data_IF_045379517983
#
_entry.id   IF_045379517983
#
_cell.length_a   1.000
_cell.length_b   1.000
_cell.length_c   1.000
_cell.angle_alpha   90.00
_cell.angle_beta   90.00
_cell.angle_gamma   90.00
#
_symmetry.space_group_name_H-M   'P 1'
#
loop_
_entity.id
_entity.type
_entity.pdbx_description
1 polymer ?
#
# COMPACT_ATOMS: atom_id res chain seq x y z
N UNK A 1 -24.79 0.98 22.81
CA UNK A 1 -23.74 -0.06 22.66
C UNK A 1 -23.94 -1.30 21.70
N UNK A 2 -22.93 -0.70 20.22
CA UNK A 2 -23.73 -1.13 18.96
C UNK A 2 -22.80 -2.37 19.02
N UNK A 3 -23.71 -3.73 18.90
CA UNK A 3 -23.50 -5.39 18.62
C UNK A 3 -22.64 -5.40 17.04
N UNK A 4 -21.59 -6.15 17.80
CA UNK A 4 -20.16 -6.77 16.65
C UNK A 4 -20.71 -7.23 15.82
N UNK A 5 -21.99 -7.38 15.03
CA UNK A 5 -22.03 -8.24 13.72
C UNK A 5 -21.14 -7.72 12.79
N UNK A 6 -19.85 -8.76 12.42
CA UNK A 6 -19.32 -9.06 10.90
C UNK A 6 -20.38 -8.83 9.66
N UNK A 7 -20.33 -7.67 9.28
CA UNK A 7 -20.92 -7.34 8.31
C UNK A 7 -19.83 -8.05 7.38
N UNK A 8 -20.73 -9.10 6.02
CA UNK A 8 -20.04 -10.23 5.45
C UNK A 8 -19.87 -9.32 3.86
N UNK A 9 -19.36 -7.94 4.52
CA UNK A 9 -18.56 -7.16 3.28
C UNK A 9 -17.06 -7.03 3.33
N UNK A 10 -16.08 -6.69 2.62
CA UNK A 10 -15.35 -6.11 2.33
C UNK A 10 -14.74 -4.82 3.04
N UNK A 11 -13.84 -5.11 4.43
CA UNK A 11 -13.42 -4.09 6.06
C UNK A 11 -12.07 -4.37 5.59
N UNK A 12 -11.41 -3.69 6.22
CA UNK A 12 -10.48 -3.24 6.50
C UNK A 12 -9.67 -3.96 8.31
N UNK A 13 -10.86 -4.28 9.00
CA UNK A 13 -10.83 -5.39 9.84
C UNK A 13 -10.05 -6.32 9.85
N UNK A 14 -9.21 -6.83 10.42
CA UNK A 14 -8.00 -7.84 10.45
C UNK A 14 -6.94 -7.59 8.93
N UNK A 15 -6.96 -6.65 8.65
CA UNK A 15 -5.73 -6.09 7.60
C UNK A 15 -4.39 -5.80 8.57
N UNK A 16 -3.25 -6.09 7.58
CA UNK A 16 -2.22 -5.82 8.55
C UNK A 16 -1.29 -4.81 7.79
N UNK A 17 -0.91 -3.97 9.21
CA UNK A 17 0.60 -3.03 8.56
C UNK A 17 1.52 -4.30 7.55
N UNK A 18 1.74 -3.77 6.48
CA UNK A 18 3.01 -4.65 5.96
C UNK A 18 4.02 -4.41 5.74
N UNK A 19 4.09 -2.77 5.73
CA UNK A 19 5.23 -2.13 5.31
C UNK A 19 6.15 -0.93 6.68
N UNK A 20 6.82 -0.68 6.92
CA UNK A 20 7.16 0.60 7.78
C UNK A 20 8.45 1.09 7.57
N UNK A 21 8.43 1.99 6.47
CA UNK A 21 10.01 2.93 6.83
C UNK A 21 9.97 3.99 7.37
N UNK A 22 10.52 3.89 8.20
CA UNK A 22 10.88 4.84 9.80
C UNK A 22 10.91 5.87 9.26
N UNK A 23 10.21 6.96 9.63
CA UNK A 23 10.37 8.59 9.44
C UNK A 23 9.95 8.78 7.95
N UNK A 24 9.04 7.93 7.13
CA UNK A 24 8.90 8.14 5.63
C UNK A 24 7.38 7.48 5.80
N UNK A 25 7.18 6.14 6.16
CA UNK A 25 5.58 5.83 5.37
C UNK A 25 5.21 4.89 6.45
N UNK A 26 4.00 4.67 6.29
CA UNK A 26 3.29 2.97 7.01
C UNK A 26 2.52 2.80 6.22
N UNK A 27 2.61 1.23 5.30
CA UNK A 27 2.05 0.47 4.59
C UNK A 27 0.56 -0.06 4.91
N UNK A 28 -0.45 -0.32 5.19
CA UNK A 28 -1.42 -1.12 5.22
C UNK A 28 -2.81 -1.07 4.30
N UNK A 29 -4.04 -1.79 5.26
CA UNK A 29 -5.15 -2.10 4.31
C UNK A 29 -5.16 -3.03 3.23
N UNK A 30 -4.00 -3.43 2.55
CA UNK A 30 -3.93 -5.31 2.03
C UNK A 30 -5.59 -6.06 2.59
N UNK A 31 -6.22 -5.83 2.09
CA UNK A 31 -7.15 -7.01 1.84
C UNK A 31 -6.77 -8.38 1.35
N UNK A 32 -7.37 -8.98 1.90
CA UNK A 32 -7.02 -10.90 1.71
C UNK A 32 -7.17 -11.48 0.11
N UNK A 33 -8.11 -10.76 -0.40
CA UNK A 33 -9.47 -10.74 -1.61
C UNK A 33 -8.73 -9.76 -2.89
N UNK A 34 -7.32 -9.39 -2.34
CA UNK A 34 -7.15 -7.87 -2.94
C UNK A 34 -8.16 -7.04 -3.53
N UNK A 35 -7.63 -6.05 -4.46
CA UNK A 35 -8.57 -5.37 -5.47
C UNK A 35 -8.94 -6.39 -6.54
N UNK A 36 -9.85 -6.88 -6.86
CA UNK A 36 -10.19 -7.60 -8.03
C UNK A 36 -9.08 -7.87 -9.34
N UNK A 37 -9.56 -8.02 -9.95
CA UNK A 37 -8.30 -7.86 -11.16
C UNK A 37 -9.02 -8.77 -12.56
N UNK A 38 -8.99 -7.66 -13.28
CA UNK A 38 -10.06 -8.17 -14.92
C UNK A 38 -8.87 -8.03 -16.30
N UNK A 39 -9.07 -9.28 -16.71
CA UNK A 39 -8.02 -9.39 -17.77
C UNK A 39 -8.67 -8.60 -18.69
N UNK A 40 -8.01 -7.80 -19.18
CA UNK A 40 -7.95 -6.99 -20.66
C UNK A 40 -6.99 -7.50 -21.33
N UNK A 41 -7.69 -7.89 -22.81
CA UNK A 41 -7.24 -8.87 -24.20
C UNK A 41 -6.83 -7.46 -24.74
N UNK A 42 -5.62 -7.26 -25.46
CA UNK A 42 -5.54 -5.94 -26.64
C UNK A 42 -4.84 -7.14 -27.72
N UNK A 43 -5.23 -6.51 -28.90
CA UNK A 43 -4.53 -7.10 -30.18
C UNK A 43 -3.51 -5.95 -30.88
N UNK A 44 -2.31 -6.68 -30.67
CA UNK A 44 -1.15 -5.30 -31.03
C UNK A 44 -1.04 -5.50 -33.40
N UNK A 45 -0.57 -4.26 -33.16
CA UNK A 45 -0.17 -4.40 -34.81
C UNK A 45 0.49 -5.24 -35.44
N UNK A 46 1.44 -6.55 -34.95
CA UNK A 46 1.25 -7.70 -35.00
C UNK A 46 0.61 -8.63 -35.26
N UNK A 47 -0.78 -8.59 -34.30
CA UNK A 47 -1.94 -9.58 -34.72
C UNK A 47 -1.41 -10.49 -33.77
N UNK A 48 -0.72 -10.25 -31.83
CA UNK A 48 -0.43 -11.10 -31.27
C UNK A 48 -1.62 -10.71 -29.94
N UNK A 49 -2.12 -11.60 -29.68
CA UNK A 49 -3.23 -11.43 -28.61
C UNK A 49 -2.22 -11.37 -27.20
N UNK A 50 -2.31 -9.93 -26.30
CA UNK A 50 -1.66 -9.72 -25.18
C UNK A 50 -2.69 -9.55 -23.91
N UNK A 51 -2.64 -10.36 -23.21
CA UNK A 51 -2.95 -10.49 -21.59
C UNK A 51 -2.79 -9.28 -20.82
N UNK A 52 -3.52 -8.62 -20.39
CA UNK A 52 -3.03 -8.21 -19.46
C UNK A 52 -3.79 -7.94 -17.85
N UNK A 53 -2.88 -8.15 -16.95
CA UNK A 53 -4.32 -7.88 -15.96
C UNK A 53 -4.41 -6.60 -15.04
N UNK A 54 -5.19 -5.93 -14.89
CA UNK A 54 -5.84 -4.22 -14.69
C UNK A 54 -6.21 -4.92 -13.33
N UNK A 55 -6.41 -3.90 -12.60
CA UNK A 55 -7.63 -3.95 -11.16
C UNK A 55 -9.14 -3.88 -11.60
N UNK A 56 -10.03 -4.54 -10.88
CA UNK A 56 -11.63 -4.39 -11.74
C UNK A 56 -11.52 -2.87 -11.65
N UNK A 57 -11.13 -1.84 -10.56
CA UNK A 57 -11.43 -0.82 -10.54
C UNK A 57 -11.01 0.14 -11.99
N UNK A 58 -9.69 -0.53 -12.38
CA UNK A 58 -8.89 0.28 -13.56
C UNK A 58 -9.90 0.09 -14.83
N UNK A 59 -10.14 -1.45 -14.52
CA UNK A 59 -10.62 -1.87 -16.06
C UNK A 59 -12.13 -0.83 -16.62
N UNK A 60 -12.39 -0.33 -15.83
CA UNK A 60 -13.91 0.54 -16.07
C UNK A 60 -13.49 2.35 -16.32
N UNK A 61 -13.01 2.83 -15.35
CA UNK A 61 -12.51 4.01 -15.63
C UNK A 61 -10.84 4.10 -15.14
N UNK A 62 -10.53 5.47 -15.87
CA UNK A 62 -8.78 5.82 -16.08
C UNK A 62 -9.25 6.45 -15.06
N UNK A 63 -8.43 5.98 -13.80
CA UNK A 63 -8.72 7.22 -12.61
C UNK A 63 -7.76 8.05 -12.61
N UNK A 64 -8.25 9.53 -12.73
CA UNK A 64 -7.34 10.46 -13.12
C UNK A 64 -7.30 11.27 -11.53
N UNK A 65 -8.01 10.79 -10.70
CA UNK A 65 -7.34 11.40 -9.26
C UNK A 65 -6.42 11.48 -8.80
N UNK A 66 -6.40 13.38 -8.45
CA UNK A 66 -5.33 14.21 -7.91
C UNK A 66 -5.63 15.39 -7.37
N UNK A 67 -4.33 15.87 -6.50
CA UNK A 67 -4.49 16.80 -5.95
C UNK A 67 -3.33 17.61 -5.77
N UNK A 68 -2.86 18.91 -5.63
CA UNK A 68 -2.01 19.54 -4.72
C UNK A 68 -1.39 19.61 -3.41
N UNK A 69 -2.03 18.57 -2.74
CA UNK A 69 -1.45 18.43 -1.32
C UNK A 69 -0.37 17.63 -1.69
N UNK A 70 0.39 17.70 -0.81
CA UNK A 70 1.84 16.62 -0.43
C UNK A 70 1.77 16.34 0.79
N UNK A 71 2.70 15.59 0.95
CA UNK A 71 3.22 14.76 2.29
C UNK A 71 3.99 15.89 3.28
N UNK A 72 3.62 16.29 3.54
CA UNK A 72 4.76 17.60 4.34
C UNK A 72 4.49 17.56 5.50
N UNK A 73 3.15 16.66 6.09
CA UNK A 73 3.11 16.67 7.98
C UNK A 73 3.16 16.04 8.19
N UNK A 74 3.53 15.31 9.02
CA UNK A 74 2.93 14.18 9.84
C UNK A 74 1.13 13.59 9.98
N UNK A 75 0.90 12.39 9.67
CA UNK A 75 -0.54 11.82 9.98
C UNK A 75 -1.56 12.41 8.72
N UNK A 76 -0.79 12.64 7.35
CA UNK A 76 -1.55 12.66 6.20
C UNK A 76 -1.56 11.07 5.68
N UNK A 77 -3.24 10.74 5.17
CA UNK A 77 -3.13 9.53 4.76
C UNK A 77 -3.78 9.67 3.24
N UNK A 78 -2.98 8.75 2.24
CA UNK A 78 -2.51 8.72 1.30
C UNK A 78 -2.79 7.73 0.14
N UNK A 79 -3.29 7.30 -1.00
CA UNK A 79 -3.66 6.29 -2.01
C UNK A 79 -2.46 6.31 -3.03
N UNK A 80 -2.41 5.39 -3.57
CA UNK A 80 -1.36 4.85 -4.87
C UNK A 80 -2.70 6.05 -5.99
N UNK A 81 -1.94 6.77 -7.10
CA UNK A 81 -2.50 7.76 -7.90
C UNK A 81 -3.18 6.40 -8.96
N UNK A 82 -4.02 6.78 -9.78
CA UNK A 82 -4.88 5.70 -10.37
C UNK A 82 -5.81 4.58 -9.80
N UNK A 83 -5.43 4.57 -8.57
CA UNK A 83 -6.55 3.25 -8.29
C UNK A 83 -5.99 2.37 -7.55
N UNK A 84 -6.40 1.34 -8.34
CA UNK A 84 -6.43 -0.27 -8.37
C UNK A 84 -5.87 -1.16 -7.13
N UNK A 85 -5.84 -0.52 -5.71
CA UNK A 85 -6.11 -1.55 -4.75
C UNK A 85 -6.61 -0.56 -3.63
N UNK A 86 -6.99 -0.99 -2.51
CA UNK A 86 -7.62 -0.57 -0.85
C UNK A 86 -5.89 -0.31 -0.08
N UNK A 87 -5.03 -0.59 -0.50
CA UNK A 87 -3.56 -0.20 0.18
C UNK A 87 -3.88 1.28 0.59
N UNK A 88 -3.26 1.98 1.73
CA UNK A 88 -3.06 3.17 1.79
C UNK A 88 -2.04 3.38 3.00
N UNK A 89 -1.52 4.53 2.89
CA UNK A 89 -0.05 5.18 3.46
C UNK A 89 -0.23 6.18 4.47
N UNK A 90 0.38 5.79 5.47
CA UNK A 90 -0.07 7.08 6.64
C UNK A 90 1.78 7.50 6.80
N UNK A 91 1.77 9.22 6.54
CA UNK A 91 3.06 9.53 7.10
C UNK A 91 3.23 10.13 8.41
N UNK A 92 4.75 9.26 8.44
CA UNK A 92 4.85 9.53 10.59
C UNK A 92 5.16 10.21 10.41
N UNK A 93 5.54 11.34 10.01
CA UNK A 93 6.83 12.21 9.69
C UNK A 93 6.71 13.20 8.40
N UNK A 94 6.73 14.42 8.06
CA UNK A 94 7.20 15.13 7.21
C UNK A 94 8.08 14.21 6.10
N UNK A 95 7.66 13.83 5.17
CA UNK A 95 8.52 13.30 4.46
C UNK A 95 9.39 14.31 3.09
N UNK A 96 10.88 14.06 3.25
CA UNK A 96 11.78 15.01 2.76
C UNK A 96 11.67 14.64 1.18
N UNK A 97 11.50 13.56 0.63
CA UNK A 97 11.55 13.15 -0.36
C UNK A 97 10.44 13.26 -1.32
N UNK A 98 10.40 13.68 -2.77
CA UNK A 98 8.65 13.93 -3.47
C UNK A 98 8.37 12.64 -3.68
N UNK A 99 8.88 11.54 -3.61
CA UNK A 99 8.94 10.29 -4.65
C UNK A 99 7.19 10.16 -3.94
N UNK A 100 6.89 10.42 -2.96
CA UNK A 100 5.47 10.22 -2.63
C UNK A 100 4.19 10.88 -3.10
N UNK A 101 4.99 12.45 -3.04
CA UNK A 101 4.02 13.04 -3.78
C UNK A 101 3.86 12.53 -5.38
N UNK A 102 5.00 11.81 -5.73
CA UNK A 102 4.63 11.66 -7.35
C UNK A 102 3.67 10.53 -7.52
N UNK A 103 3.37 9.39 -6.93
CA UNK A 103 2.92 8.26 -6.68
C UNK A 103 1.76 8.00 -6.40
N UNK A 104 1.98 8.96 -4.86
CA UNK A 104 0.24 9.03 -4.08
C UNK A 104 -0.78 10.24 -4.11
N UNK A 105 -2.00 10.02 -4.16
CA UNK A 105 -2.84 11.07 -3.85
C UNK A 105 -2.74 10.97 -2.13
N UNK A 106 -2.91 12.25 -1.48
CA UNK A 106 -3.47 12.61 0.12
C UNK A 106 -4.94 12.52 0.02
N UNK A 107 -5.57 11.78 0.64
CA UNK A 107 -7.11 11.80 0.78
C UNK A 107 -7.26 11.74 2.36
N UNK A 108 -6.52 12.04 3.10
CA UNK A 108 -7.20 12.78 4.14
C UNK A 108 -5.97 12.92 5.35
N UNK A 109 -6.43 12.89 6.91
CA UNK A 109 -5.15 13.20 8.19
C UNK A 109 -5.72 12.52 9.10
N UNK A 110 -5.05 12.08 10.06
CA UNK A 110 -4.92 11.61 11.42
C UNK A 110 -5.22 12.72 12.44
N UNK A 111 -6.81 12.47 12.64
CA UNK A 111 -7.27 13.77 13.87
C UNK A 111 -6.98 13.38 15.04
N UNK A 112 -6.58 12.24 15.53
CA UNK A 112 -6.74 11.44 17.01
C UNK A 112 -5.80 10.31 16.85
N UNK A 113 -5.00 9.95 17.86
CA UNK A 113 -4.05 8.58 17.98
C UNK A 113 -2.86 8.74 17.04
N UNK A 114 -2.18 10.22 17.01
CA UNK A 114 -0.76 9.97 16.45
C UNK A 114 -0.14 9.46 17.61
N UNK A 115 -0.11 9.00 18.45
CA UNK A 115 0.85 8.09 19.29
C UNK A 115 0.73 7.00 19.12
N UNK A 116 -0.09 6.43 18.60
CA UNK A 116 -0.59 5.27 17.81
C UNK A 116 0.50 4.89 16.59
N UNK A 117 0.49 6.02 15.61
CA UNK A 117 1.39 6.08 14.73
C UNK A 117 2.82 6.11 15.15
N UNK A 118 3.07 7.24 15.90
CA UNK A 118 4.40 7.31 16.58
C UNK A 118 5.38 6.17 17.35
N UNK A 119 4.25 4.87 17.24
CA UNK A 119 4.46 3.48 17.94
C UNK A 119 4.91 2.82 16.73
N UNK A 120 4.20 2.67 15.89
CA UNK A 120 4.04 2.10 14.45
C UNK A 120 5.09 2.08 13.79
N UNK A 121 5.63 3.46 13.81
CA UNK A 121 7.06 3.99 12.98
C UNK A 121 7.79 3.74 13.58
N UNK A 122 7.82 2.95 15.24
CA UNK A 122 9.36 2.78 15.74
C UNK A 122 8.95 1.19 15.87
N UNK A 123 8.39 0.55 15.11
CA UNK A 123 8.31 -0.95 15.23
C UNK A 123 9.96 -1.49 14.69
N UNK A 124 10.05 -2.71 14.40
CA UNK A 124 11.14 -3.37 14.30
C UNK A 124 10.88 -4.18 13.06
N UNK A 125 11.73 -3.48 12.11
CA UNK A 125 11.62 -4.28 10.97
C UNK A 125 12.50 -4.76 10.29
N UNK A 126 12.48 -5.93 9.07
CA UNK A 126 13.58 -6.16 8.43
C UNK A 126 14.41 -5.00 7.55
N UNK A 127 15.01 -5.02 8.02
CA UNK A 127 16.40 -3.69 6.86
C UNK A 127 16.65 -4.52 5.93
N UNK A 128 16.62 -3.68 4.83
CA UNK A 128 17.43 -3.85 3.55
C UNK A 128 19.15 -3.74 4.14
N UNK A 129 19.65 -5.05 3.24
CA UNK A 129 21.59 -4.76 3.74
C UNK A 129 21.72 -4.71 2.35
N UNK A 130 23.00 -4.06 2.24
CA UNK A 130 23.53 -3.79 0.79
C UNK A 130 24.03 -5.43 -0.11
N UNK A 131 24.50 -6.12 0.72
CA UNK A 131 24.46 -7.47 0.54
C UNK A 131 23.12 -8.35 -0.13
N UNK A 132 22.00 -7.97 0.27
CA UNK A 132 20.42 -8.39 0.05
C UNK A 132 20.12 -8.00 -0.96
N UNK A 133 20.34 -6.30 -0.79
CA UNK A 133 19.71 -5.86 -2.29
C UNK A 133 20.29 -6.04 -3.56
N UNK A 134 21.11 -6.62 -3.43
CA UNK A 134 22.38 -6.91 -4.90
C UNK A 134 21.80 -8.05 -5.58
N UNK A 135 21.94 -9.07 -4.59
CA UNK A 135 20.76 -10.18 -4.56
C UNK A 135 19.48 -10.27 -5.27
N UNK A 136 19.22 -9.65 -4.78
CA UNK A 136 17.33 -9.13 -5.39
C UNK A 136 17.79 -8.66 -6.36
N UNK A 137 18.36 -7.68 -6.77
CA UNK A 137 18.01 -6.74 -8.28
C UNK A 137 18.64 -7.79 -9.46
N UNK A 138 19.55 -8.91 -9.37
CA UNK A 138 20.21 -9.73 -9.78
C UNK A 138 18.88 -10.52 -10.03
N UNK A 139 18.24 -11.17 -9.18
CA UNK A 139 17.10 -12.17 -9.34
C UNK A 139 15.71 -11.57 -10.16
N UNK A 140 16.23 -10.31 -9.69
CA UNK A 140 14.85 -9.69 -10.94
C UNK A 140 15.04 -9.54 -12.29
N UNK A 141 16.31 -9.34 -12.54
CA UNK A 141 16.97 -9.20 -13.90
C UNK A 141 16.49 -10.56 -14.68
N UNK A 142 16.98 -11.52 -13.79
CA UNK A 142 16.76 -12.92 -14.74
C UNK A 142 14.52 -13.39 -14.55
N UNK A 143 13.94 -12.91 -13.84
CA UNK A 143 12.54 -13.05 -12.95
C UNK A 143 12.37 -14.20 -12.35
N UNK A 144 13.37 -13.90 -11.32
CA UNK A 144 13.03 -14.74 -9.86
C UNK A 144 12.10 -14.55 -9.34
N UNK A 145 10.89 -14.82 -8.79
CA UNK A 145 9.80 -14.74 -8.08
C UNK A 145 10.33 -15.07 -6.43
N UNK A 146 11.65 -15.49 -6.34
CA UNK A 146 11.90 -15.29 -5.13
C UNK A 146 12.59 -14.05 -4.82
N UNK A 147 12.90 -13.63 -6.08
CA UNK A 147 13.51 -11.72 -5.27
C UNK A 147 12.59 -11.26 -5.25
N UNK A 148 11.79 -11.03 -6.41
CA UNK A 148 10.73 -10.53 -5.80
C UNK A 148 10.22 -10.57 -4.38
N UNK A 149 9.87 -11.78 -3.97
CA UNK A 149 9.10 -11.77 -2.60
C UNK A 149 10.23 -11.32 -1.34
N UNK A 150 11.35 -11.28 -1.60
CA UNK A 150 12.49 -11.05 -0.42
C UNK A 150 12.43 -9.42 -0.37
N UNK A 151 12.27 -8.97 -1.69
CA UNK A 151 12.11 -7.20 -1.29
C UNK A 151 10.77 -7.38 -0.93
N UNK A 152 9.66 -7.81 -1.21
CA UNK A 152 8.47 -7.13 -0.57
C UNK A 152 8.74 -7.65 1.33
N UNK A 153 9.48 -8.63 1.65
CA UNK A 153 9.33 -8.44 2.96
C UNK A 153 10.65 -7.45 3.66
N UNK A 154 11.43 -6.35 2.57
CA UNK A 154 12.05 -5.45 3.16
C UNK A 154 10.79 -4.17 4.00
N UNK A 155 11.46 -3.60 4.66
CA UNK A 155 10.84 -3.14 6.09
C UNK A 155 9.37 -3.87 6.23
N UNK A 156 9.26 -4.61 6.50
CA UNK A 156 8.09 -5.90 6.96
C UNK A 156 8.44 -5.36 8.07
N UNK A 157 7.49 -5.06 9.22
CA UNK A 157 7.56 -5.57 10.62
C UNK A 157 7.61 -6.91 10.63
N UNK A 158 8.63 -7.14 12.09
CA UNK A 158 8.52 -8.45 12.87
C UNK A 158 7.30 -8.85 13.67
N UNK A 159 6.67 -7.87 14.19
CA UNK A 159 5.79 -8.42 14.50
C UNK A 159 4.25 -7.98 13.88
N UNK A 160 3.38 -8.76 13.60
CA UNK A 160 2.07 -9.00 12.85
C UNK A 160 1.53 -7.56 14.20
N UNK A 161 1.14 -6.48 12.94
CA UNK A 161 0.31 -5.54 13.83
C UNK A 161 -0.85 -5.68 12.79
N UNK A 162 -2.07 -5.44 13.25
CA UNK A 162 -3.34 -6.03 12.71
C UNK A 162 -4.23 -4.94 13.06
N UNK A 163 -4.96 -4.62 12.01
CA UNK A 163 -6.21 -3.08 12.37
C UNK A 163 -7.46 -4.44 12.85
N UNK A 164 -7.86 -4.25 14.48
CA UNK A 164 -8.38 -4.89 14.92
C UNK A 164 -10.21 -4.51 15.19
N UNK A 165 -10.61 -3.33 14.59
CA UNK A 165 -11.33 -2.55 14.52
C UNK A 165 -11.24 -1.26 13.74
N UNK A 166 -12.66 -1.32 12.77
CA UNK A 166 -12.87 0.02 12.30
C UNK A 166 -13.89 -0.02 11.94
N UNK A 167 -14.37 1.45 11.44
CA UNK A 167 -15.82 1.91 11.24
C UNK A 167 -15.68 3.51 10.78
N UNK A 168 -17.23 4.01 10.91
CA UNK A 168 -17.42 4.93 9.98
C UNK A 168 -17.66 5.51 11.78
N UNK A 169 -17.44 6.89 11.91
CA UNK A 169 -17.95 7.40 12.93
C UNK A 169 -18.92 8.50 13.04
N UNK A 170 -20.21 8.09 13.50
CA UNK A 170 -21.54 9.40 13.40
C UNK A 170 -21.15 10.45 13.52
#
# INVERSE_FOLDING_TARGET
MVDGRMTSGLSYASSQVFKVEKDKRIDLGRLAKGAGKTEVRSIDYSGYVRRKYVSTADSTTENVDGNSLRHNAAGLVSMVKGGGSFEFVITPSPTPDRTLDDDHVVIGQVVDGMDVIARLNNLAVNKPTSYKNTFISMGKAINDKRATAAEDDNFKPLQKTVIKYCGILP
#
